data_IF_303613899628
#
_entry.id   IF_303613899628
#
_cell.length_a   1.000
_cell.length_b   1.000
_cell.length_c   1.000
_cell.angle_alpha   90.00
_cell.angle_beta   90.00
_cell.angle_gamma   90.00
#
_symmetry.space_group_name_H-M   'P 1'
#
loop_
_entity.id
_entity.type
_entity.pdbx_description
1 polymer ?
#
# COMPACT_ATOMS: atom_id res chain seq x y z
N UNK A 1 13.24 -9.36 20.35
CA UNK A 1 12.01 -9.35 18.87
C UNK A 1 12.67 -9.38 17.78
N UNK A 2 12.34 -10.54 17.01
CA UNK A 2 12.84 -10.60 15.27
C UNK A 2 12.35 -9.52 14.76
N UNK A 3 13.34 -8.17 14.46
CA UNK A 3 13.30 -7.48 13.37
C UNK A 3 12.44 -8.29 12.30
N UNK A 4 11.28 -8.41 11.33
CA UNK A 4 10.68 -8.59 10.49
C UNK A 4 11.79 -7.65 9.11
N UNK A 5 12.50 -8.42 8.49
CA UNK A 5 13.36 -7.89 7.80
C UNK A 5 12.36 -7.49 6.17
N UNK A 6 11.51 -6.65 6.10
CA UNK A 6 10.81 -6.39 5.33
C UNK A 6 11.36 -5.42 4.20
N UNK A 7 11.10 -6.31 2.72
CA UNK A 7 11.56 -5.29 1.44
C UNK A 7 10.31 -4.11 1.06
N UNK A 8 10.42 -3.50 1.87
CA UNK A 8 9.67 -1.91 1.33
C UNK A 8 10.22 -1.38 -0.21
N UNK A 9 9.65 -1.83 -1.07
CA UNK A 9 9.92 -1.19 -2.34
C UNK A 9 9.04 0.31 -3.18
N UNK A 10 9.19 1.16 -3.54
CA UNK A 10 8.76 2.36 -4.18
C UNK A 10 8.67 2.12 -5.32
N UNK A 11 7.72 1.48 -5.86
CA UNK A 11 7.27 1.48 -7.18
C UNK A 11 7.13 2.61 -8.55
N UNK A 12 7.39 3.85 -7.48
CA UNK A 12 7.12 5.36 -8.02
C UNK A 12 8.39 6.02 -7.05
N UNK A 13 8.86 7.16 -7.79
CA UNK A 13 9.85 7.87 -7.39
C UNK A 13 9.11 8.88 -6.97
N UNK A 14 9.35 9.08 -5.45
CA UNK A 14 8.65 10.03 -4.43
C UNK A 14 9.91 11.22 -4.56
N UNK A 15 10.08 12.49 -5.36
CA UNK A 15 10.55 13.81 -5.36
C UNK A 15 10.37 14.28 -3.53
N UNK A 16 9.67 14.12 -3.39
CA UNK A 16 9.29 15.11 -2.12
C UNK A 16 9.67 14.19 -0.79
N UNK A 17 10.58 14.23 -0.31
CA UNK A 17 11.17 13.60 0.91
C UNK A 17 10.40 13.83 2.13
N UNK A 18 9.51 14.83 2.58
CA UNK A 18 8.75 14.76 3.32
C UNK A 18 7.45 13.83 3.45
N UNK A 19 7.04 13.91 2.00
CA UNK A 19 6.04 13.10 1.36
C UNK A 19 6.32 11.41 1.52
N UNK A 20 7.98 10.82 1.02
CA UNK A 20 8.26 9.94 1.18
C UNK A 20 8.44 9.67 2.53
N UNK A 21 8.88 10.25 3.87
CA UNK A 21 9.12 9.52 4.98
C UNK A 21 8.03 9.44 5.71
N UNK A 22 6.65 10.49 5.57
CA UNK A 22 5.64 10.07 5.70
C UNK A 22 4.87 8.83 4.94
N UNK A 23 4.93 8.51 4.28
CA UNK A 23 4.76 7.18 3.21
C UNK A 23 5.36 5.88 3.91
N UNK A 24 6.23 5.83 4.23
CA UNK A 24 7.29 5.09 5.26
C UNK A 24 6.97 4.66 6.70
N UNK A 25 6.70 6.19 7.26
CA UNK A 25 5.90 5.73 8.38
C UNK A 25 4.72 5.09 8.58
N UNK A 26 3.48 5.46 7.47
CA UNK A 26 2.00 5.17 7.73
C UNK A 26 2.26 3.21 6.98
N UNK A 27 2.76 2.90 6.07
CA UNK A 27 3.01 1.70 5.71
C UNK A 27 4.24 0.85 6.71
N UNK A 28 4.68 1.58 7.71
CA UNK A 28 5.68 0.80 8.78
C UNK A 28 4.09 0.38 9.94
N UNK A 29 3.71 1.43 9.91
CA UNK A 29 2.51 1.63 11.30
C UNK A 29 1.55 0.34 10.55
N UNK A 30 1.14 0.27 9.69
CA UNK A 30 0.14 -1.01 9.05
C UNK A 30 0.81 -2.09 8.82
N UNK A 31 2.13 -2.36 8.33
CA UNK A 31 3.36 -3.46 8.74
C UNK A 31 3.09 -4.22 9.94
N UNK A 32 3.45 -3.22 10.98
CA UNK A 32 2.97 -3.57 12.66
C UNK A 32 2.06 -4.29 12.98
N UNK A 33 0.93 -4.38 11.97
CA UNK A 33 -0.30 -4.62 12.48
C UNK A 33 0.03 -6.11 12.74
N UNK A 34 -1.32 -7.14 13.04
CA UNK A 34 -1.17 -8.34 13.29
C UNK A 34 -1.77 -9.08 11.59
N UNK A 35 -2.66 -8.38 11.69
CA UNK A 35 -3.34 -8.86 10.58
C UNK A 35 -2.10 -8.61 9.21
N UNK A 36 -1.25 -7.83 8.73
CA UNK A 36 -0.11 -7.95 7.86
C UNK A 36 0.73 -8.52 8.31
N UNK A 37 1.12 -10.48 9.68
CA UNK A 37 2.04 -10.68 9.98
C UNK A 37 2.45 -11.63 8.84
N UNK A 38 1.58 -11.99 8.23
CA UNK A 38 1.68 -13.20 6.77
C UNK A 38 2.49 -12.54 5.96
N UNK A 39 2.37 -11.12 5.70
CA UNK A 39 2.80 -10.46 4.06
C UNK A 39 4.73 -11.19 4.33
N UNK A 40 5.26 -10.63 3.62
CA UNK A 40 6.96 -10.53 3.05
C UNK A 40 7.44 -9.16 2.27
N UNK A 41 6.18 -9.24 1.69
CA UNK A 41 6.84 -7.63 0.66
C UNK A 41 5.72 -6.73 0.32
N UNK A 42 6.20 -5.62 0.51
CA UNK A 42 5.37 -4.44 0.50
C UNK A 42 5.79 -3.51 -0.40
N UNK A 43 4.77 -3.43 -1.53
CA UNK A 43 5.34 -2.53 -2.40
C UNK A 43 4.24 -1.29 -2.54
N UNK A 44 4.64 0.01 -2.12
CA UNK A 44 4.17 1.02 -2.73
C UNK A 44 3.84 1.71 -3.78
N UNK A 45 2.50 1.41 -4.39
CA UNK A 45 2.15 1.54 -5.62
C UNK A 45 1.89 3.27 -5.90
N UNK A 46 1.18 3.54 -5.29
CA UNK A 46 0.49 5.16 -5.39
C UNK A 46 0.96 6.11 -3.72
N UNK A 47 1.83 7.07 -3.67
CA UNK A 47 1.59 7.64 -2.54
C UNK A 47 0.64 9.10 -2.52
N UNK A 48 -0.06 8.78 -1.78
CA UNK A 48 -0.29 10.19 -1.20
C UNK A 48 -1.47 10.44 -2.61
N UNK A 49 -2.22 9.37 -3.08
CA UNK A 49 -3.63 10.00 -3.84
C UNK A 49 -4.75 10.22 -3.18
N UNK A 50 -5.57 10.92 -3.80
CA UNK A 50 -6.97 11.62 -3.44
C UNK A 50 -7.63 10.57 -4.67
N UNK A 51 -8.20 9.61 -4.81
CA UNK A 51 -9.12 9.48 -5.69
C UNK A 51 -10.33 10.05 -6.01
N UNK A 52 -10.91 10.59 -7.24
CA UNK A 52 -11.91 11.08 -7.78
C UNK A 52 -13.37 10.89 -7.36
N UNK A 53 -13.59 9.63 -6.87
CA UNK A 53 -14.65 8.83 -6.58
C UNK A 53 -14.05 9.16 -4.56
N UNK A 54 -12.94 9.22 -4.10
CA UNK A 54 -12.70 9.48 -2.79
C UNK A 54 -11.57 10.51 -2.23
N UNK A 55 -12.38 11.27 -2.04
CA UNK A 55 -11.63 12.46 -1.18
C UNK A 55 -10.64 12.51 -0.64
N UNK A 56 -10.54 10.96 0.16
CA UNK A 56 -9.62 10.92 1.70
C UNK A 56 -8.38 10.49 1.07
N UNK A 57 -7.14 11.60 1.57
CA UNK A 57 -6.23 11.05 1.68
C UNK A 57 -6.02 9.86 1.70
N UNK A 58 -5.22 8.70 0.56
CA UNK A 58 -4.73 7.37 1.02
C UNK A 58 -3.59 6.84 0.15
N UNK A 59 -2.85 5.68 1.31
CA UNK A 59 -1.50 5.92 0.13
C UNK A 59 -1.76 4.11 -0.10
N UNK A 60 -1.79 4.23 -1.65
CA UNK A 60 -2.08 2.49 -2.12
C UNK A 60 -0.80 1.75 -1.95
N UNK A 61 -0.67 0.93 -1.14
CA UNK A 61 0.28 0.04 -1.08
C UNK A 61 -0.52 -1.72 -1.32
N UNK A 62 0.91 -2.49 -2.08
CA UNK A 62 0.83 -4.12 -2.03
C UNK A 62 1.44 -5.08 -1.28
N UNK A 63 0.52 -5.84 -0.30
CA UNK A 63 0.93 -6.59 0.01
C UNK A 63 1.22 -7.82 -0.40
N UNK A 64 2.58 -8.69 -0.52
CA UNK A 64 2.72 -9.86 -0.55
C UNK A 64 3.04 -11.10 0.27
N UNK A 65 2.05 -11.85 -0.05
CA UNK A 65 2.94 -13.34 0.44
C UNK A 65 3.33 -14.33 -0.31
N UNK A 66 4.64 -14.96 -0.01
CA UNK A 66 5.57 -15.57 -0.45
C UNK A 66 4.80 -16.60 -1.73
N UNK A 67 3.62 -17.11 -0.93
CA UNK A 67 2.94 -18.08 -2.14
C UNK A 67 2.09 -17.06 -3.35
N UNK A 68 1.84 -15.96 -3.16
CA UNK A 68 1.60 -14.67 -3.89
C UNK A 68 2.14 -14.31 -5.08
N UNK A 69 3.66 -14.20 -4.33
CA UNK A 69 4.81 -13.46 -5.07
C UNK A 69 4.62 -14.98 -6.14
N UNK A 70 4.56 -16.16 -6.44
CA UNK A 70 5.04 -17.12 -7.07
C UNK A 70 3.53 -17.59 -7.69
N UNK A 71 2.63 -17.26 -7.78
CA UNK A 71 1.26 -16.96 -8.12
C UNK A 71 1.33 -15.96 -9.26
N UNK A 72 2.30 -14.34 -9.21
CA UNK A 72 2.14 -13.04 -9.49
C UNK A 72 0.87 -12.87 -9.05
N UNK A 73 0.22 -12.75 -7.64
CA UNK A 73 -0.90 -12.16 -7.16
C UNK A 73 -0.63 -10.97 -6.10
N UNK A 74 -1.34 -10.22 -5.47
CA UNK A 74 -0.81 -9.72 -4.30
C UNK A 74 -2.55 -9.37 -4.05
N UNK A 75 -2.28 -8.80 -2.66
CA UNK A 75 -3.30 -7.88 -1.86
C UNK A 75 -3.27 -6.13 -1.78
N UNK A 76 -4.21 -5.52 -2.34
CA UNK A 76 -3.79 -3.87 -2.07
C UNK A 76 -4.32 -3.98 -0.71
N UNK A 77 -3.56 -3.03 -0.44
CA UNK A 77 -4.25 -1.81 1.36
C UNK A 77 -4.02 -0.80 0.55
N UNK A 78 -5.33 0.37 1.12
CA UNK A 78 -5.41 1.59 1.20
C UNK A 78 -5.14 1.65 2.56
N UNK A 79 -4.26 2.69 2.89
CA UNK A 79 -4.07 3.57 4.13
C UNK A 79 -4.22 4.69 4.23
N UNK A 80 -5.44 5.13 5.27
CA UNK A 80 -6.35 6.35 5.27
C UNK A 80 -5.08 6.78 6.30
N UNK A 81 -5.09 8.18 6.28
CA UNK A 81 -4.25 8.98 7.09
C UNK A 81 -4.98 10.60 7.04
N UNK A 82 -5.06 11.54 8.36
CA UNK A 82 -5.73 12.43 8.27
C UNK A 82 -4.48 13.26 7.45
N UNK A 83 -5.10 14.11 6.56
CA UNK A 83 -4.36 15.24 5.63
C UNK A 83 -3.43 16.33 6.26
N UNK A 84 -4.25 16.56 8.07
CA UNK A 84 -4.38 17.68 8.22
C UNK A 84 -2.58 17.89 9.27
N UNK A 85 -2.96 16.13 10.11
CA UNK A 85 -1.68 16.24 11.17
C UNK A 85 -0.98 15.28 9.94
N UNK A 86 -1.31 14.41 9.27
CA UNK A 86 -0.53 13.27 8.61
C UNK A 86 -0.37 12.21 9.52
N UNK A 87 -1.25 11.92 11.10
CA UNK A 87 -1.07 10.67 11.12
C UNK A 87 -2.18 9.29 10.80
N UNK A 88 -2.12 8.68 11.33
CA UNK A 88 -2.08 7.15 10.74
C UNK A 88 -4.12 7.30 10.87
N UNK A 89 -4.98 6.71 10.40
CA UNK A 89 -6.52 6.81 11.08
C UNK A 89 -7.04 5.26 10.71
N UNK A 90 -6.40 4.60 9.61
CA UNK A 90 -7.20 3.33 9.26
C UNK A 90 -6.42 2.39 8.02
N UNK A 91 -6.49 1.33 8.02
CA UNK A 91 -6.32 0.75 6.96
C UNK A 91 -7.34 0.29 6.26
N UNK A 92 -7.25 -0.40 4.70
CA UNK A 92 -7.93 -1.11 4.56
C UNK A 92 -7.60 -2.23 3.07
N UNK A 93 -7.64 -3.35 3.60
CA UNK A 93 -6.98 -4.62 3.15
C UNK A 93 -8.04 -5.24 2.03
N UNK A 94 -8.04 -4.94 0.36
CA UNK A 94 -8.72 -5.76 -0.24
C UNK A 94 -8.51 -6.77 -0.41
N UNK A 95 -9.12 -7.39 -0.98
CA UNK A 95 -8.97 -9.01 -1.43
C UNK A 95 -7.59 -9.35 -3.01
N UNK A 96 -7.11 -10.54 -2.86
CA UNK A 96 -6.10 -11.11 -3.80
C UNK A 96 -6.72 -10.44 -4.96
N UNK A 97 -5.64 -10.23 -5.46
CA UNK A 97 -5.62 -9.40 -7.40
C UNK A 97 -4.51 -10.11 -8.15
N UNK A 98 -4.53 -10.87 -9.00
CA UNK A 98 -3.85 -11.34 -9.90
C UNK A 98 -2.72 -10.13 -10.54
N UNK A 99 -1.35 -10.04 -11.04
CA UNK A 99 -0.68 -9.00 -11.94
C UNK A 99 -1.41 -9.17 -13.44
N UNK A 100 -1.79 -10.22 -14.02
CA UNK A 100 -2.48 -10.14 -15.27
C UNK A 100 -3.56 -9.56 -15.41
N UNK A 101 -4.56 -9.25 -14.19
CA UNK A 101 -5.40 -8.91 -14.24
C UNK A 101 -5.07 -6.82 -14.16
N UNK A 102 -4.09 -6.76 -15.44
CA UNK A 102 -4.26 -5.29 -15.59
C UNK A 102 -5.70 -4.83 -15.53
N UNK A 103 -6.01 -3.65 -14.27
CA UNK A 103 -6.77 -3.18 -14.57
C UNK A 103 -7.11 -2.00 -16.35
N UNK A 104 -7.64 -2.63 -16.73
CA UNK A 104 -8.28 -2.07 -17.94
C UNK A 104 -9.14 -1.25 -17.52
N UNK A 105 -8.80 0.20 -17.85
CA UNK A 105 -9.52 1.96 -17.73
C UNK A 105 -10.74 1.23 -18.09
N UNK A 106 -11.87 0.84 -17.54
CA UNK A 106 -13.46 0.93 -18.02
C UNK A 106 -13.83 2.08 -18.91
N UNK A 107 -13.56 1.77 -19.84
CA UNK A 107 -14.13 3.09 -21.59
C UNK A 107 -15.22 2.41 -20.96
N UNK A 108 -16.44 3.70 -20.44
CA UNK A 108 -17.55 3.66 -20.40
C UNK A 108 -18.18 4.21 -22.19
N UNK A 109 -18.44 3.70 -22.52
CA UNK A 109 -19.60 3.69 -23.49
C UNK A 109 -20.08 5.21 -23.50
#
# INVERSE_FOLDING_TARGET
MATRQVSIKFLQRIRNSSKRQLTLRLTQAVWNTPDCEHFTDVQIKNPLHTSHTDLRPHITIRLRTPEQIARGAGQTAHIYYDAASGDYEAFKLFTERLDSEKDEPGEVD
#
